data_IF_376952584486
#
_entry.id   IF_376952584486
#
_cell.length_a   1.000
_cell.length_b   1.000
_cell.length_c   1.000
_cell.angle_alpha   90.00
_cell.angle_beta   90.00
_cell.angle_gamma   90.00
#
_symmetry.space_group_name_H-M   'P 1'
#
loop_
_entity.id
_entity.type
_entity.pdbx_description
1 polymer ?
#
# COMPACT_ATOMS: atom_id res chain seq x y z
N UNK A 1 -12.00 54.94 -11.65
CA UNK A 1 -12.70 54.29 -11.29
C UNK A 1 -11.26 53.02 -11.15
N UNK A 2 -11.30 52.79 -10.10
CA UNK A 2 -10.53 51.72 -9.48
C UNK A 2 -11.01 50.40 -9.75
N UNK A 3 -10.07 49.98 -10.91
CA UNK A 3 -10.37 48.52 -10.97
C UNK A 3 -9.93 47.34 -9.90
N UNK A 4 -10.86 46.47 -9.46
CA UNK A 4 -10.82 45.75 -8.61
C UNK A 4 -9.22 44.48 -9.50
N UNK A 5 -8.43 44.53 -8.72
CA UNK A 5 -7.71 43.59 -9.35
C UNK A 5 -7.74 42.50 -9.02
N UNK A 6 -7.99 41.35 -9.49
CA UNK A 6 -8.36 39.79 -10.35
C UNK A 6 -7.57 39.29 -8.71
N UNK A 7 -8.16 38.19 -8.04
CA UNK A 7 -7.22 38.12 -7.24
C UNK A 7 -6.58 37.32 -7.54
N UNK A 8 -5.14 37.09 -6.50
CA UNK A 8 -4.10 36.63 -7.48
C UNK A 8 -3.96 34.88 -7.32
N UNK A 9 -5.19 34.95 -5.81
CA UNK A 9 -5.57 33.19 -5.31
C UNK A 9 -6.93 32.81 -5.52
N UNK A 10 -7.38 31.89 -6.08
CA UNK A 10 -8.95 31.73 -5.94
C UNK A 10 -8.67 30.43 -5.46
N UNK A 11 -9.44 30.13 -4.51
CA UNK A 11 -10.11 28.56 -4.06
C UNK A 11 -10.66 27.80 -5.03
N UNK A 12 -10.25 26.73 -5.28
CA UNK A 12 -11.20 25.09 -6.11
C UNK A 12 -11.89 24.97 -5.13
N UNK A 13 -13.08 24.46 -5.05
CA UNK A 13 -14.34 23.92 -4.41
C UNK A 13 -13.31 21.86 -4.53
N UNK A 14 -12.34 21.88 -5.21
CA UNK A 14 -11.67 20.09 -5.13
C UNK A 14 -11.14 20.12 -3.81
N UNK A 15 -11.53 18.97 -2.89
CA UNK A 15 -10.84 18.26 -2.18
C UNK A 15 -9.70 16.83 -2.36
N UNK A 16 -8.98 16.72 -2.37
CA UNK A 16 -8.22 15.81 -1.93
C UNK A 16 -7.91 15.00 -0.54
N UNK A 17 -8.74 13.90 -0.22
CA UNK A 17 -9.04 13.64 1.19
C UNK A 17 -7.88 11.87 0.82
N UNK A 18 -7.47 12.06 2.22
CA UNK A 18 -6.78 10.60 2.33
C UNK A 18 -8.17 9.67 1.83
N UNK A 19 -6.90 8.40 1.66
CA UNK A 19 -8.03 7.22 1.16
C UNK A 19 -7.53 6.05 2.02
N UNK A 20 -7.92 5.84 3.94
CA UNK A 20 -7.69 4.83 4.24
C UNK A 20 -7.87 3.76 3.58
N UNK A 21 -8.22 3.20 2.58
CA UNK A 21 -8.43 1.16 2.31
C UNK A 21 -7.14 1.52 1.11
N UNK A 22 -6.30 2.67 0.64
CA UNK A 22 -5.39 2.37 0.08
C UNK A 22 -4.37 1.50 0.47
N UNK A 23 -4.08 0.46 0.95
CA UNK A 23 -3.48 -0.42 1.46
C UNK A 23 -2.11 -0.67 0.95
N UNK A 24 -0.75 -1.23 1.86
CA UNK A 24 0.08 -2.40 1.46
C UNK A 24 0.51 -3.61 2.36
N UNK A 25 1.00 -4.41 1.89
CA UNK A 25 0.94 -5.60 2.68
C UNK A 25 2.48 -5.38 3.21
N UNK A 26 2.96 -5.56 4.44
CA UNK A 26 4.24 -5.66 4.82
C UNK A 26 4.82 -6.85 5.73
N UNK A 27 6.01 -6.96 5.75
CA UNK A 27 6.09 -8.25 6.95
C UNK A 27 5.73 -7.55 8.09
N UNK A 28 5.45 -8.42 8.95
CA UNK A 28 5.31 -8.23 10.66
C UNK A 28 6.06 -9.34 11.17
N UNK A 29 7.59 -9.25 11.70
CA UNK A 29 8.18 -10.03 12.86
C UNK A 29 8.01 -9.64 14.06
N UNK A 30 7.16 -10.25 15.12
CA UNK A 30 6.54 -10.12 16.58
C UNK A 30 8.03 -10.92 17.04
N UNK A 31 8.69 -9.38 18.22
CA UNK A 31 9.54 -9.34 18.81
C UNK A 31 10.81 -10.00 17.82
N UNK A 32 11.79 -8.65 18.15
CA UNK A 32 13.03 -9.55 18.18
C UNK A 32 13.70 -10.48 19.55
N UNK A 33 12.63 -10.03 20.49
CA UNK A 33 13.16 -11.11 22.04
C UNK A 33 13.17 -12.14 21.81
N UNK A 34 14.16 -12.90 22.28
CA UNK A 34 14.54 -14.32 22.64
C UNK A 34 13.85 -14.57 23.68
N UNK A 35 12.28 -15.03 23.91
CA UNK A 35 12.06 -15.72 25.20
C UNK A 35 13.30 -16.47 25.77
N UNK A 36 13.08 -16.16 27.34
CA UNK A 36 13.81 -17.15 28.30
C UNK A 36 13.88 -18.54 28.19
N UNK A 37 13.04 -19.16 27.24
CA UNK A 37 13.40 -20.28 26.72
C UNK A 37 13.93 -20.24 25.82
N UNK A 38 14.50 -19.44 25.44
CA UNK A 38 15.42 -19.13 23.90
C UNK A 38 14.77 -19.85 22.69
N UNK A 39 13.02 -19.82 22.62
CA UNK A 39 12.55 -19.59 21.47
C UNK A 39 12.19 -18.30 21.19
N UNK A 40 11.85 -17.47 19.77
CA UNK A 40 11.41 -16.55 19.60
C UNK A 40 10.07 -16.66 19.23
N UNK A 41 9.14 -15.06 19.52
CA UNK A 41 8.03 -15.05 19.32
C UNK A 41 7.73 -15.21 18.12
N UNK A 42 8.37 -15.06 17.18
CA UNK A 42 8.13 -15.69 15.74
C UNK A 42 8.31 -17.26 15.39
N UNK A 43 8.96 -18.03 16.32
CA UNK A 43 9.11 -19.54 16.01
C UNK A 43 7.56 -20.06 17.06
N UNK A 44 7.14 -19.84 17.88
CA UNK A 44 5.97 -19.89 18.95
C UNK A 44 4.78 -19.65 17.98
N UNK A 45 4.38 -19.41 16.74
CA UNK A 45 3.25 -18.32 15.89
C UNK A 45 3.69 -19.56 15.09
N UNK A 46 4.54 -19.70 14.23
CA UNK A 46 4.58 -20.77 13.35
C UNK A 46 4.60 -22.22 13.81
N UNK A 47 4.70 -22.46 15.13
CA UNK A 47 4.50 -24.21 16.08
C UNK A 47 3.24 -24.15 16.30
N UNK A 48 2.11 -22.74 16.36
CA UNK A 48 0.63 -23.10 16.46
C UNK A 48 0.06 -23.36 14.90
N UNK A 49 0.97 -22.79 13.91
CA UNK A 49 0.13 -22.83 13.14
C UNK A 49 0.63 -24.25 12.40
N UNK A 50 1.55 -25.00 12.42
CA UNK A 50 2.31 -26.38 12.36
C UNK A 50 0.96 -27.30 13.02
N UNK A 51 0.78 -26.92 14.18
CA UNK A 51 -0.07 -28.09 15.06
C UNK A 51 -1.38 -28.39 14.56
N UNK A 52 -1.50 -27.13 13.68
CA UNK A 52 -3.31 -27.05 12.86
C UNK A 52 -3.56 -27.98 12.16
N UNK A 53 -4.43 -28.93 12.04
CA UNK A 53 -4.78 -30.03 11.21
C UNK A 53 -4.63 -29.22 9.85
N UNK A 54 -4.99 -29.92 8.89
CA UNK A 54 -5.01 -29.41 7.47
C UNK A 54 -6.31 -28.55 6.76
N UNK A 55 -7.36 -29.25 7.24
CA UNK A 55 -8.42 -29.03 7.62
C UNK A 55 -8.98 -27.35 8.43
N UNK A 56 -8.13 -27.43 9.11
CA UNK A 56 -7.95 -25.84 9.95
C UNK A 56 -7.25 -24.99 9.44
N UNK A 57 -6.57 -25.54 8.87
CA UNK A 57 -5.53 -24.35 7.82
C UNK A 57 -6.01 -23.77 6.26
N UNK A 58 -7.11 -25.14 5.69
CA UNK A 58 -8.19 -23.98 4.87
C UNK A 58 -9.05 -23.30 5.32
N UNK A 59 -9.56 -23.96 6.39
CA UNK A 59 -10.47 -22.53 7.03
C UNK A 59 -10.19 -21.58 7.33
N UNK A 60 -9.45 -21.72 7.82
CA UNK A 60 -8.60 -20.21 8.75
C UNK A 60 -8.29 -19.35 7.38
N UNK A 61 -7.61 -19.88 6.64
CA UNK A 61 -7.04 -19.36 4.99
C UNK A 61 -8.32 -18.90 4.11
N UNK A 62 -9.59 -19.55 3.88
CA UNK A 62 -10.41 -19.25 3.53
C UNK A 62 -11.58 -18.18 4.13
N UNK A 63 -11.16 -17.99 5.42
CA UNK A 63 -11.74 -16.77 6.35
C UNK A 63 -10.66 -15.25 5.98
N UNK A 64 -9.62 -15.60 6.01
CA UNK A 64 -8.45 -14.58 5.86
C UNK A 64 -8.37 -13.80 4.26
N UNK A 65 -8.98 -15.14 3.34
CA UNK A 65 -9.32 -14.41 1.82
C UNK A 65 -10.62 -13.69 2.04
N UNK A 66 -11.61 -14.23 2.97
CA UNK A 66 -12.97 -13.30 2.70
C UNK A 66 -12.63 -12.12 3.11
N UNK A 67 -11.90 -12.37 4.49
CA UNK A 67 -11.62 -10.35 5.45
C UNK A 67 -11.23 -10.05 4.63
N UNK A 68 -10.33 -10.02 3.36
CA UNK A 68 -9.27 -9.16 2.89
C UNK A 68 -9.71 -9.18 1.53
N UNK A 69 -10.61 -9.66 1.00
CA UNK A 69 -11.31 -9.87 -0.14
C UNK A 69 -11.51 -8.41 -0.67
N UNK A 70 -10.54 -7.71 -2.39
CA UNK A 70 -10.75 -6.67 -2.81
C UNK A 70 -9.30 -5.07 -1.90
N UNK A 71 -8.82 -5.82 -0.87
CA UNK A 71 -7.79 -5.04 -0.21
C UNK A 71 -6.08 -5.02 -1.12
N UNK A 72 -6.10 -6.10 -1.83
CA UNK A 72 -5.03 -6.09 -2.30
C UNK A 72 -4.86 -6.76 -4.11
N UNK A 73 -4.49 -5.85 -4.76
CA UNK A 73 -4.26 -7.08 -6.04
C UNK A 73 -4.60 -8.32 -6.27
N UNK A 74 -3.16 -9.34 -5.48
CA UNK A 74 -3.17 -10.66 -5.21
C UNK A 74 -2.43 -10.89 -3.58
N UNK A 75 -3.68 -11.16 -3.17
CA UNK A 75 -3.35 -11.48 -1.74
C UNK A 75 -2.18 -12.53 -1.23
N UNK A 76 -2.88 -13.93 -2.18
CA UNK A 76 -1.88 -14.99 -2.02
C UNK A 76 -0.73 -15.02 -2.31
N UNK A 77 -0.01 -13.69 -3.67
CA UNK A 77 1.35 -13.78 -3.98
C UNK A 77 2.07 -12.86 -2.35
N UNK A 78 1.07 -11.83 -1.64
CA UNK A 78 1.87 -11.50 -0.90
C UNK A 78 1.42 -12.30 0.55
N UNK A 79 0.96 -13.47 0.89
CA UNK A 79 1.43 -14.23 1.73
C UNK A 79 2.16 -15.21 1.53
N UNK A 80 2.54 -15.56 0.09
CA UNK A 80 3.83 -16.70 -0.36
C UNK A 80 5.34 -15.67 -0.09
N UNK A 81 5.02 -14.21 -0.62
CA UNK A 81 6.75 -13.67 -0.77
C UNK A 81 6.45 -13.36 1.14
N UNK A 82 5.80 -13.12 1.90
CA UNK A 82 6.01 -12.91 3.23
C UNK A 82 6.51 -14.31 4.11
N UNK A 83 5.84 -15.31 3.37
CA UNK A 83 5.83 -16.82 4.20
C UNK A 83 7.68 -17.32 3.83
N UNK A 84 8.05 -16.91 2.40
CA UNK A 84 9.11 -17.06 1.98
C UNK A 84 10.10 -15.76 2.85
N UNK A 85 9.63 -15.05 3.49
CA UNK A 85 11.19 -13.87 4.39
C UNK A 85 10.82 -14.89 5.49
N UNK A 86 10.17 -15.36 6.27
CA UNK A 86 10.02 -16.31 7.57
C UNK A 86 10.72 -17.42 7.03
N UNK A 87 10.69 -18.64 5.50
CA UNK A 87 10.63 -20.03 5.79
C UNK A 87 11.85 -20.67 6.68
N UNK A 88 12.88 -19.91 6.48
CA UNK A 88 14.30 -20.16 7.44
C UNK A 88 14.07 -20.64 8.60
N UNK A 89 13.12 -20.12 9.31
CA UNK A 89 12.46 -20.32 10.41
C UNK A 89 11.95 -21.58 10.99
N UNK A 90 11.68 -22.23 9.88
CA UNK A 90 10.62 -23.61 10.03
C UNK A 90 11.82 -24.28 9.93
N UNK A 91 12.23 -25.69 10.33
CA UNK A 91 13.18 -26.73 10.68
C UNK A 91 13.30 -27.77 9.74
N UNK A 92 14.55 -28.24 8.85
CA UNK A 92 14.86 -28.26 7.80
C UNK A 92 13.83 -29.91 7.46
N UNK A 93 12.92 -30.68 7.96
CA UNK A 93 12.20 -31.56 7.49
C UNK A 93 10.62 -30.91 7.57
N UNK A 94 10.30 -29.55 7.48
CA UNK A 94 8.92 -29.22 7.39
C UNK A 94 8.60 -29.53 5.66
N UNK A 95 8.13 -30.29 5.15
CA UNK A 95 7.71 -30.57 4.37
C UNK A 95 6.12 -29.99 4.21
N UNK A 96 5.93 -28.36 4.18
CA UNK A 96 4.56 -28.00 4.63
C UNK A 96 3.41 -27.69 2.97
N UNK A 97 2.25 -27.89 3.66
CA UNK A 97 1.26 -27.65 2.08
C UNK A 97 1.06 -26.35 1.70
N UNK A 98 1.13 -25.98 0.66
CA UNK A 98 0.78 -24.66 0.00
C UNK A 98 -0.17 -23.82 0.62
N UNK A 99 -1.11 -24.04 1.25
CA UNK A 99 -2.21 -23.47 2.28
C UNK A 99 -1.56 -22.98 3.52
N UNK A 100 -0.70 -23.86 4.29
CA UNK A 100 -0.52 -23.68 5.25
C UNK A 100 0.94 -22.85 4.87
N UNK A 101 1.70 -22.65 4.07
CA UNK A 101 2.81 -21.46 3.67
C UNK A 101 2.19 -20.59 3.43
N UNK A 102 1.02 -20.65 2.80
CA UNK A 102 0.03 -18.71 2.73
C UNK A 102 -0.64 -18.91 3.96
N UNK A 103 -1.21 -19.55 4.92
CA UNK A 103 -1.27 -18.91 6.42
C UNK A 103 -0.39 -18.92 7.39
N UNK A 104 0.88 -19.46 7.31
CA UNK A 104 2.05 -18.77 8.03
C UNK A 104 2.28 -17.35 7.29
N UNK A 105 2.65 -17.29 6.48
CA UNK A 105 2.79 -15.97 5.59
C UNK A 105 1.39 -15.07 6.13
N UNK A 106 0.69 -15.10 5.91
CA UNK A 106 -0.57 -14.43 6.72
C UNK A 106 -0.35 -13.81 8.07
N UNK A 107 0.18 -14.78 9.14
CA UNK A 107 0.35 -14.19 10.47
C UNK A 107 1.31 -13.23 10.41
N UNK A 108 2.14 -13.50 9.75
CA UNK A 108 3.35 -12.99 8.96
C UNK A 108 3.75 -11.41 8.38
N UNK A 109 1.84 -10.55 7.68
CA UNK A 109 1.84 -9.70 7.37
C UNK A 109 0.84 -8.97 7.86
N UNK A 110 1.12 -7.68 7.64
CA UNK A 110 0.75 -6.19 8.76
C UNK A 110 0.23 -5.67 7.52
N UNK A 111 -1.02 -5.20 7.76
CA UNK A 111 -1.12 -4.07 6.46
C UNK A 111 -0.81 -2.97 7.16
N UNK A 112 -0.52 -1.72 6.00
CA UNK A 112 -0.02 -0.41 6.42
C UNK A 112 -1.04 0.42 5.13
N UNK A 113 -2.20 1.01 5.72
CA UNK A 113 -2.86 2.35 4.98
C UNK A 113 -1.65 3.53 4.67
N UNK A 114 -1.69 3.65 3.72
CA UNK A 114 -0.60 4.75 3.14
C UNK A 114 -1.03 6.35 3.12
N UNK A 115 -2.45 6.45 3.23
CA UNK A 115 -3.20 7.45 3.41
C UNK A 115 -3.47 7.67 4.67
N UNK A 116 -3.18 6.83 5.72
CA UNK A 116 -4.24 6.65 6.98
C UNK A 116 -4.52 7.71 7.58
N UNK A 117 -3.29 8.58 7.77
CA UNK A 117 -3.75 9.89 8.82
C UNK A 117 -3.69 11.29 7.91
N UNK A 118 -2.85 11.72 6.94
CA UNK A 118 -3.23 13.03 5.95
C UNK A 118 -2.57 12.76 4.27
N UNK A 119 -2.80 13.89 3.95
CA UNK A 119 -2.18 13.60 2.43
C UNK A 119 -1.95 15.40 2.39
N UNK A 120 -0.87 15.82 1.93
CA UNK A 120 -0.60 17.33 2.00
C UNK A 120 0.92 17.59 0.88
N UNK A 121 1.13 19.12 0.89
CA UNK A 121 2.13 19.41 0.26
C UNK A 121 2.22 19.17 -1.30
N UNK A 122 0.90 19.48 -1.86
CA UNK A 122 1.50 19.10 -3.51
C UNK A 122 2.07 20.09 -4.00
N UNK A 123 2.98 19.49 -5.27
CA UNK A 123 3.86 19.74 -6.17
C UNK A 123 3.44 19.44 -7.17
N UNK A 124 3.41 20.10 -8.89
CA UNK A 124 2.45 20.39 -9.71
C UNK A 124 3.84 20.09 -10.95
N UNK A 125 3.55 19.50 -11.71
CA UNK A 125 4.51 19.37 -12.94
C UNK A 125 3.66 19.02 -14.53
N UNK A 126 4.23 19.56 -15.74
CA UNK A 126 3.59 19.26 -16.66
C UNK A 126 3.82 17.81 -16.88
N UNK A 127 2.99 16.92 -17.42
CA UNK A 127 2.73 15.25 -17.74
C UNK A 127 3.82 15.33 -18.80
N UNK A 128 4.50 14.33 -18.56
CA UNK A 128 5.77 13.90 -20.31
C UNK A 128 5.12 13.89 -21.04
N UNK A 129 3.48 13.33 -21.22
CA UNK A 129 2.92 12.96 -22.05
C UNK A 129 1.35 13.86 -22.02
N UNK A 130 0.98 14.67 -23.13
CA UNK A 130 0.41 15.92 -23.65
C UNK A 130 -0.31 14.83 -24.59
N UNK A 131 -0.75 13.93 -25.12
CA UNK A 131 -1.67 13.36 -26.03
C UNK A 131 -2.99 13.63 -25.48
N UNK A 132 -3.67 13.81 -26.79
CA UNK A 132 -5.21 14.36 -26.44
C UNK A 132 -5.61 15.81 -25.55
N UNK A 133 -4.17 16.50 -25.14
CA UNK A 133 -4.84 17.78 -24.62
C UNK A 133 -5.19 18.80 -25.95
N UNK A 134 -6.30 19.38 -25.84
CA UNK A 134 -6.84 20.86 -26.58
C UNK A 134 -5.86 21.83 -26.41
N UNK A 135 -6.18 22.86 -27.44
CA UNK A 135 -5.66 24.35 -26.98
C UNK A 135 -5.43 24.87 -26.03
N UNK A 136 -4.86 25.35 -25.30
CA UNK A 136 -4.82 26.01 -23.95
C UNK A 136 -5.02 24.67 -22.56
N UNK A 137 -5.13 23.55 -22.90
CA UNK A 137 -4.95 22.40 -21.85
C UNK A 137 -3.86 21.96 -21.84
N UNK A 138 -3.55 21.65 -20.07
CA UNK A 138 -2.41 21.15 -19.85
C UNK A 138 -2.70 20.37 -19.18
N UNK A 139 -2.35 18.45 -19.15
CA UNK A 139 -1.92 17.59 -17.83
C UNK A 139 -0.76 17.62 -17.14
N UNK A 140 -1.20 17.10 -16.14
CA UNK A 140 0.11 17.42 -15.10
C UNK A 140 0.11 15.89 -14.07
N UNK A 141 1.15 16.25 -13.64
CA UNK A 141 1.48 14.84 -12.84
C UNK A 141 1.93 15.72 -11.41
N UNK A 142 1.11 15.39 -10.06
CA UNK A 142 1.27 15.68 -9.04
C UNK A 142 1.73 14.94 -8.14
N UNK A 143 2.98 15.34 -6.98
CA UNK A 143 3.00 14.64 -6.21
C UNK A 143 2.66 14.85 -4.70
N UNK A 144 2.13 14.17 -3.97
CA UNK A 144 1.80 14.50 -2.66
C UNK A 144 2.75 14.04 -1.63
N UNK A 145 3.15 14.25 -0.36
CA UNK A 145 3.13 13.15 0.70
C UNK A 145 2.02 12.87 1.59
N UNK A 146 2.06 11.41 1.52
CA UNK A 146 0.98 10.96 2.02
C UNK A 146 1.62 10.60 3.60
N UNK A 147 0.80 10.63 4.87
CA UNK A 147 1.10 10.15 6.37
C UNK A 147 0.47 8.95 6.36
N UNK A 148 0.88 7.88 6.59
CA UNK A 148 0.26 6.35 7.02
C UNK A 148 0.04 6.08 8.49
N UNK A 149 0.01 4.66 8.57
CA UNK A 149 0.19 4.53 10.23
C UNK A 149 1.66 4.61 10.89
N UNK A 150 1.79 4.55 11.74
CA UNK A 150 2.90 4.96 12.65
C UNK A 150 3.81 5.82 12.16
N UNK A 151 2.92 7.29 11.50
CA UNK A 151 3.53 7.97 10.80
C UNK A 151 4.72 8.53 9.96
N UNK A 152 4.51 7.11 9.09
CA UNK A 152 5.59 6.90 7.77
C UNK A 152 4.90 7.57 6.57
N UNK A 153 6.09 8.23 6.36
CA UNK A 153 5.39 9.58 5.04
C UNK A 153 5.83 8.41 3.80
N UNK A 154 5.02 8.41 2.65
CA UNK A 154 5.52 8.22 1.18
C UNK A 154 4.61 9.33 0.52
N UNK A 155 5.76 9.41 -0.82
CA UNK A 155 4.79 10.11 -2.02
C UNK A 155 4.57 9.45 -2.53
N UNK A 156 2.71 10.12 -2.96
CA UNK A 156 2.09 9.31 -3.82
C UNK A 156 1.92 10.24 -4.80
N UNK A 157 1.84 9.75 -5.89
CA UNK A 157 1.20 10.81 -6.94
C UNK A 157 -0.66 10.61 -7.96
N UNK A 158 -0.98 11.63 -8.42
CA UNK A 158 -1.98 11.81 -9.40
C UNK A 158 -1.67 12.55 -10.18
N UNK A 159 -2.57 12.41 -11.41
CA UNK A 159 -2.96 12.36 -13.03
C UNK A 159 -4.05 13.97 -12.53
N UNK A 160 -3.46 14.45 -13.65
CA UNK A 160 -5.40 15.78 -13.90
C UNK A 160 -4.71 16.80 -14.71
N UNK A 161 -5.94 17.33 -15.17
CA UNK A 161 -5.87 18.25 -16.17
C UNK A 161 -6.34 20.01 -15.95
N UNK A 162 -5.46 20.53 -16.31
CA UNK A 162 -5.70 22.14 -16.18
C UNK A 162 -6.46 22.71 -17.60
N UNK A 163 -7.86 22.98 -17.47
CA UNK A 163 -8.55 23.48 -19.23
C UNK A 163 -7.48 25.20 -19.32
N UNK A 164 -7.93 24.74 -20.60
CA UNK A 164 -8.08 26.61 -21.33
C UNK A 164 -8.47 27.57 -19.68
N UNK A 165 -10.02 27.42 -19.76
CA UNK A 165 -10.25 28.65 -18.63
C UNK A 165 -10.17 28.25 -16.82
N UNK A 166 -8.54 27.63 -16.69
CA UNK A 166 -8.17 27.25 -15.91
C UNK A 166 -8.97 26.64 -14.47
N UNK A 167 -9.40 25.89 -15.13
CA UNK A 167 -10.49 24.63 -14.09
C UNK A 167 -9.42 23.39 -14.21
N UNK A 168 -9.33 23.22 -12.86
CA UNK A 168 -8.59 21.84 -12.51
C UNK A 168 -9.64 20.56 -12.40
N UNK A 169 -9.11 19.64 -13.00
CA UNK A 169 -9.68 18.07 -13.10
C UNK A 169 -8.41 17.35 -12.37
N UNK A 170 -8.67 16.10 -11.20
CA UNK A 170 -7.96 15.59 -10.58
C UNK A 170 -8.53 14.07 -10.79
N UNK A 171 -7.67 13.37 -11.40
CA UNK A 171 -7.97 11.82 -11.67
C UNK A 171 -8.57 10.84 -10.40
N UNK A 172 -9.06 10.27 -9.70
CA UNK A 172 -9.12 9.16 -8.60
C UNK A 172 -7.99 8.28 -9.33
N UNK A 173 -7.21 8.16 -7.98
CA UNK A 173 -6.30 7.21 -8.04
C UNK A 173 -6.65 5.78 -7.87
N UNK A 174 -5.99 4.76 -8.77
CA UNK A 174 -6.31 3.19 -8.74
C UNK A 174 -6.46 3.04 -7.17
N UNK A 175 -7.25 1.76 -6.95
CA UNK A 175 -7.62 1.17 -5.90
C UNK A 175 -6.61 0.41 -5.06
N UNK A 176 -5.53 0.57 -5.90
CA UNK A 176 -4.25 -0.27 -5.49
C UNK A 176 -2.79 0.38 -5.65
N UNK A 177 -2.36 1.03 -4.53
CA UNK A 177 -1.19 1.53 -4.51
C UNK A 177 -0.09 0.54 -5.31
N UNK A 178 1.01 1.30 -6.25
CA UNK A 178 1.89 1.30 -7.46
C UNK A 178 3.00 1.71 -5.99
N UNK A 179 4.03 0.09 -6.18
CA UNK A 179 5.22 0.27 -5.45
C UNK A 179 6.40 0.44 -6.49
N UNK A 180 7.29 0.96 -6.32
CA UNK A 180 8.71 1.69 -7.23
C UNK A 180 9.46 0.23 -7.15
N UNK A 181 10.30 0.00 -8.77
CA UNK A 181 11.18 -0.63 -7.65
C UNK A 181 12.80 -0.34 -8.03
N UNK A 182 13.41 -0.55 -7.26
CA UNK A 182 15.04 -0.09 -7.56
C UNK A 182 15.36 -0.64 -8.44
N UNK A 183 16.32 -0.05 -9.06
CA UNK A 183 17.19 -0.03 -10.73
C UNK A 183 18.34 0.38 -9.74
N UNK A 184 19.23 -0.79 -9.52
CA UNK A 184 20.66 -0.37 -9.46
C UNK A 184 21.23 0.98 -10.52
N UNK A 185 21.66 1.87 -10.16
CA UNK A 185 22.70 2.43 -11.30
C UNK A 185 23.17 2.07 -12.21
N UNK A 186 23.65 2.40 -12.96
CA UNK A 186 24.59 2.33 -13.97
C UNK A 186 25.72 3.04 -13.57
#
# INVERSE_FOLDING_TARGET
MTGAGRPVLARTPHRLLPDKSRTLSQLFVPGQETLISGDSRAKAVIDRVLALTEDEVRRTLARTRADFAGRYRDLDRALERNFGLVAHRLGAEAGVSVARQRLIGAYFTQQYALEGAALFNPSIVPHPDQTGCGPGELRFVMSLRAVGEGHLSSIEFRTGTISAGSAISVEEPGPFPGTGHYRPGT
#
